data_IF_476568659099
#
_entry.id   IF_476568659099
#
_cell.length_a   1.000
_cell.length_b   1.000
_cell.length_c   1.000
_cell.angle_alpha   90.00
_cell.angle_beta   90.00
_cell.angle_gamma   90.00
#
_symmetry.space_group_name_H-M   'P 1'
#
loop_
_entity.id
_entity.type
_entity.pdbx_description
1 polymer ?
#
# COMPACT_ATOMS: atom_id res chain seq x y z
N UNK A 1 1.26 8.50 57.88
CA UNK A 1 -0.20 8.14 56.92
C UNK A 1 0.31 8.71 55.75
N UNK A 2 1.42 8.02 54.77
CA UNK A 2 0.97 8.27 53.60
C UNK A 2 0.18 7.93 52.96
N UNK A 3 -0.61 9.09 51.60
CA UNK A 3 -1.11 9.13 50.55
C UNK A 3 -0.66 7.87 49.77
N UNK A 4 -1.27 6.35 49.06
CA UNK A 4 -0.65 6.10 48.00
C UNK A 4 -0.45 6.54 46.81
N UNK A 5 0.32 6.51 46.00
CA UNK A 5 0.17 6.54 44.56
C UNK A 5 -0.76 6.34 43.61
N UNK A 6 -0.98 7.33 43.12
CA UNK A 6 -2.13 7.18 42.04
C UNK A 6 -0.63 6.96 40.71
N UNK A 7 -1.01 5.48 40.36
CA UNK A 7 0.06 5.00 39.05
C UNK A 7 -1.07 5.60 38.20
N UNK A 8 -0.38 6.28 37.17
CA UNK A 8 -0.86 6.41 35.87
C UNK A 8 -0.44 5.52 34.58
N UNK A 9 -1.72 4.34 34.45
CA UNK A 9 -1.13 3.15 33.65
C UNK A 9 -0.52 3.88 32.09
N UNK A 10 0.42 3.97 32.43
CA UNK A 10 1.35 4.08 30.79
C UNK A 10 0.56 2.99 29.98
N UNK A 11 -0.55 3.68 28.80
CA UNK A 11 -0.96 3.06 27.76
C UNK A 11 0.33 2.81 26.89
N UNK A 12 0.74 2.29 26.57
CA UNK A 12 1.37 1.21 25.52
C UNK A 12 0.84 1.86 24.16
N UNK A 13 1.28 2.77 23.99
CA UNK A 13 0.69 3.19 22.23
C UNK A 13 1.91 2.53 21.37
N UNK A 14 1.51 1.14 21.14
CA UNK A 14 2.24 0.59 20.17
C UNK A 14 1.87 1.59 18.26
N UNK A 15 2.74 1.79 17.88
CA UNK A 15 2.40 2.78 16.39
C UNK A 15 1.44 1.54 15.68
N UNK A 16 0.14 2.29 15.56
CA UNK A 16 -0.40 1.74 14.78
C UNK A 16 -0.06 1.25 13.68
N UNK A 17 0.30 0.40 13.03
CA UNK A 17 0.85 -0.35 11.94
C UNK A 17 -0.28 0.43 11.17
N UNK A 18 -0.02 1.54 10.08
CA UNK A 18 -0.68 1.33 8.96
C UNK A 18 -0.76 0.24 7.88
N UNK A 19 -1.90 -0.04 7.71
CA UNK A 19 -2.06 -1.51 6.80
C UNK A 19 -1.59 -0.55 4.97
N UNK A 20 -0.86 -1.67 4.73
CA UNK A 20 -0.56 -1.64 3.38
C UNK A 20 -1.10 -1.32 2.07
N UNK A 21 -0.54 -0.37 1.56
CA UNK A 21 -1.80 0.50 0.63
C UNK A 21 -2.31 -0.29 -0.43
N UNK A 22 -1.46 -1.56 -0.71
CA UNK A 22 -1.85 -2.24 -1.85
C UNK A 22 -2.91 -3.08 -1.60
N UNK A 23 -3.53 -3.33 -0.11
CA UNK A 23 -4.43 -3.83 -0.03
C UNK A 23 -6.06 -3.44 -0.36
N UNK A 24 -5.91 -2.16 -0.45
CA UNK A 24 -7.06 -1.06 -0.88
C UNK A 24 -7.24 -1.10 -2.40
N UNK A 25 -6.47 -1.50 -3.29
CA UNK A 25 -6.07 -1.42 -4.77
C UNK A 25 -7.07 -2.19 -5.60
N UNK A 26 -8.21 -1.48 -6.67
CA UNK A 26 -8.36 -2.22 -7.41
C UNK A 26 -8.40 -2.14 -8.79
N UNK A 27 -8.98 -2.85 -9.44
CA UNK A 27 -8.82 -2.49 -11.20
C UNK A 27 -9.32 -1.52 -11.53
N UNK A 28 -9.05 -0.58 -12.17
CA UNK A 28 -9.47 0.71 -12.72
C UNK A 28 -9.46 1.72 -11.77
N UNK A 29 -8.78 1.63 -10.77
CA UNK A 29 -7.68 2.78 -10.00
C UNK A 29 -6.10 2.98 -10.64
N UNK A 30 -5.96 4.33 -10.47
CA UNK A 30 -4.60 5.13 -10.94
C UNK A 30 -3.75 4.62 -9.75
N UNK A 31 -2.72 4.53 -9.92
CA UNK A 31 -1.56 3.88 -8.66
C UNK A 31 -0.21 4.65 -9.08
N UNK A 32 0.70 5.46 -7.87
CA UNK A 32 2.02 5.53 -7.94
C UNK A 32 2.52 4.30 -7.48
N UNK A 33 3.98 3.95 -8.60
CA UNK A 33 4.33 3.12 -8.69
C UNK A 33 5.69 3.58 -7.97
N UNK A 34 7.09 3.05 -7.39
CA UNK A 34 8.59 3.34 -7.25
C UNK A 34 8.95 2.83 -6.16
N UNK A 35 9.96 3.12 -5.49
CA UNK A 35 10.28 2.93 -4.15
C UNK A 35 11.18 4.15 -3.64
N UNK A 36 11.20 3.84 -2.49
CA UNK A 36 12.07 4.93 -1.91
C UNK A 36 13.79 4.91 -2.03
N UNK A 37 13.85 4.14 -2.23
CA UNK A 37 15.41 3.40 -2.98
C UNK A 37 15.55 4.36 -4.46
N UNK A 38 14.60 4.75 -5.28
CA UNK A 38 14.99 5.61 -6.18
C UNK A 38 14.00 6.17 -6.34
N UNK A 39 14.41 7.55 -7.51
CA UNK A 39 13.80 8.46 -7.59
C UNK A 39 13.09 8.20 -9.04
N UNK A 40 12.49 7.05 -9.47
CA UNK A 40 12.05 6.59 -10.82
C UNK A 40 10.40 6.44 -9.65
N UNK A 41 9.92 7.48 -9.77
CA UNK A 41 8.37 7.14 -9.62
C UNK A 41 7.62 7.94 -11.02
N UNK A 42 6.12 7.19 -11.22
CA UNK A 42 5.36 7.01 -12.31
C UNK A 42 3.91 6.59 -11.80
N UNK A 43 2.94 6.80 -13.00
CA UNK A 43 1.51 6.84 -12.57
C UNK A 43 1.26 5.33 -13.61
N UNK A 44 0.83 5.01 -12.99
CA UNK A 44 0.12 3.41 -13.84
C UNK A 44 -1.82 3.39 -13.22
N UNK A 45 -2.23 2.64 -14.36
CA UNK A 45 -3.59 2.37 -14.26
C UNK A 45 -3.63 0.76 -14.19
N UNK A 46 -4.36 0.55 -13.04
CA UNK A 46 -4.70 -0.90 -13.01
C UNK A 46 -5.51 -1.68 -13.94
N UNK A 47 -5.07 -2.75 -14.74
CA UNK A 47 -5.74 -3.31 -15.30
C UNK A 47 -6.32 -4.68 -14.59
N UNK A 48 -5.40 -5.74 -13.65
CA UNK A 48 -5.56 -6.72 -13.07
C UNK A 48 -5.30 -6.70 -12.07
N UNK A 49 -5.58 -7.45 -10.44
CA UNK A 49 -5.01 -7.68 -9.94
C UNK A 49 -5.04 -9.18 -9.40
N UNK A 50 -3.62 -9.74 -8.67
CA UNK A 50 -3.58 -10.93 -9.16
C UNK A 50 -3.18 -11.19 -7.45
N UNK A 51 -3.73 -12.24 -7.07
CA UNK A 51 -3.58 -12.37 -5.45
C UNK A 51 -2.21 -13.65 -5.40
N UNK A 52 -1.73 -13.93 -4.26
CA UNK A 52 -0.75 -14.86 -4.08
C UNK A 52 -0.79 -16.47 -3.95
N UNK A 53 -0.16 -17.49 -4.39
CA UNK A 53 -0.72 -17.93 -4.69
C UNK A 53 -1.23 -19.52 -2.96
N UNK A 54 -0.71 -18.96 -1.77
CA UNK A 54 -0.92 -19.04 -0.63
C UNK A 54 -2.51 -18.68 -0.01
N UNK A 55 -2.72 -17.25 -0.74
CA UNK A 55 -4.01 -16.44 -0.77
C UNK A 55 -4.33 -15.88 -1.57
N UNK A 56 -5.01 -16.45 -2.06
CA UNK A 56 -5.52 -15.49 -3.35
C UNK A 56 -6.11 -14.30 -3.48
N UNK A 57 -6.66 -13.96 -2.37
CA UNK A 57 -7.02 -12.69 -1.47
C UNK A 57 -6.31 -11.82 -1.38
N UNK A 58 -4.79 -11.86 -0.74
CA UNK A 58 -4.23 -10.88 -1.06
C UNK A 58 -3.41 -10.57 -1.91
N UNK A 59 -3.34 -9.05 -2.67
CA UNK A 59 -2.75 -8.39 -3.69
C UNK A 59 -1.44 -9.23 -3.82
N UNK A 60 -0.56 -9.82 -4.81
CA UNK A 60 1.01 -9.72 -4.51
C UNK A 60 1.35 -9.12 -5.99
N UNK A 61 0.76 -9.14 -7.03
CA UNK A 61 0.78 -8.66 -8.47
C UNK A 61 0.30 -7.94 -8.93
N UNK A 62 0.28 -7.21 -9.76
CA UNK A 62 -0.93 -6.06 -10.31
C UNK A 62 -0.32 -5.80 -11.90
N UNK A 63 -1.29 -6.18 -12.59
CA UNK A 63 -0.95 -5.86 -14.25
C UNK A 63 -1.23 -4.26 -14.67
N UNK A 64 -0.29 -3.81 -14.97
CA UNK A 64 -0.74 -2.37 -14.71
C UNK A 64 -0.57 -1.38 -16.66
N UNK A 65 -1.41 -0.55 -16.70
CA UNK A 65 -0.73 0.20 -18.03
C UNK A 65 0.38 1.58 -17.65
N UNK A 66 1.09 1.87 -18.15
CA UNK A 66 1.85 3.01 -17.45
C UNK A 66 0.75 4.30 -18.55
N UNK A 67 0.85 5.45 -17.17
CA UNK A 67 0.08 6.61 -18.02
C UNK A 67 0.62 7.23 -19.24
N UNK A 68 1.68 7.03 -19.18
CA UNK A 68 2.44 8.16 -20.12
C UNK A 68 2.48 7.38 -20.90
N UNK A 69 3.37 6.14 -21.33
CA UNK A 69 3.33 5.66 -22.43
C UNK A 69 2.67 3.88 -22.74
N UNK A 70 1.74 3.85 -22.45
CA UNK A 70 0.86 2.75 -22.37
C UNK A 70 1.25 1.75 -22.37
N UNK A 71 2.45 1.23 -21.55
CA UNK A 71 3.07 0.04 -21.36
C UNK A 71 3.33 -0.75 -20.54
N UNK A 72 2.03 -1.98 -20.93
CA UNK A 72 1.50 -2.48 -20.21
C UNK A 72 2.60 -3.60 -19.20
N UNK A 73 3.19 -4.16 -17.89
CA UNK A 73 3.49 -4.83 -17.33
C UNK A 73 3.02 -5.06 -15.90
N UNK A 74 3.93 -6.13 -15.42
CA UNK A 74 3.45 -6.30 -13.97
C UNK A 74 4.38 -5.67 -13.42
N UNK A 75 3.77 -5.62 -12.42
CA UNK A 75 4.43 -5.07 -10.74
C UNK A 75 4.11 -5.78 -9.46
N UNK A 76 5.36 -6.08 -8.65
CA UNK A 76 4.94 -5.98 -7.29
C UNK A 76 4.28 -5.36 -6.91
N UNK A 77 3.11 -5.75 -5.79
CA UNK A 77 2.16 -5.30 -4.59
C UNK A 77 3.23 -3.96 -4.09
N UNK A 78 4.43 -4.51 -3.03
CA UNK A 78 5.35 -3.89 -2.41
C UNK A 78 5.96 -2.43 -2.96
N UNK A 79 6.02 -1.95 -4.37
CA UNK A 79 6.16 -1.00 -5.16
C UNK A 79 5.24 0.20 -5.95
N UNK A 80 3.88 -0.21 -4.98
CA UNK A 80 2.69 0.05 -5.03
C UNK A 80 2.71 1.32 -3.74
N UNK A 81 2.83 2.52 -3.79
CA UNK A 81 2.96 3.50 -2.44
C UNK A 81 1.94 4.07 -2.86
N UNK A 82 1.35 4.68 -3.21
CA UNK A 82 -0.10 5.55 -3.26
C UNK A 82 -1.25 5.34 -4.34
N UNK A 83 -2.64 5.40 -3.86
CA UNK A 83 -3.74 5.32 -4.99
C UNK A 83 -4.15 6.91 -4.99
N UNK A 84 -4.64 7.37 -6.31
CA UNK A 84 -4.75 8.62 -6.79
C UNK A 84 -6.53 8.47 -6.52
N UNK A 85 -6.80 9.43 -5.91
CA UNK A 85 -8.30 9.37 -5.69
C UNK A 85 -8.81 10.15 -7.06
N UNK A 86 -10.08 9.62 -7.68
CA UNK A 86 -11.21 10.24 -8.74
C UNK A 86 -11.28 11.42 -8.16
N UNK A 87 -11.77 12.30 -9.02
CA UNK A 87 -12.28 13.51 -8.46
C UNK A 87 -13.66 13.61 -8.48
#
# INVERSE_FOLDING_TARGET
MLPADCSVATVSQEPIAQEPVFLSVKTGMTVICGSTDSDDWWMADVIHVDGGARDPKVPTLFQVADVDSGVIRWVCADLVTHIVPNS
#
